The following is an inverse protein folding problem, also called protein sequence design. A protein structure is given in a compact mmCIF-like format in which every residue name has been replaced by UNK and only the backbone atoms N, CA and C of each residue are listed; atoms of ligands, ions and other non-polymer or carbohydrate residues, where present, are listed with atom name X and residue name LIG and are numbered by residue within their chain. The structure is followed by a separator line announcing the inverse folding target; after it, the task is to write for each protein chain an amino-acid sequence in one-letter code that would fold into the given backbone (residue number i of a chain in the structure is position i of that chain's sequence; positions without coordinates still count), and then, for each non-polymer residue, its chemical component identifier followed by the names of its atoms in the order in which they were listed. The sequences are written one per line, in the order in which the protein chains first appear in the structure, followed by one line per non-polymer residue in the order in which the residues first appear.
data_IF_627841964064
#
_entry.id   IF_627841964064
#
_cell.length_a   1.000
_cell.length_b   1.000
_cell.length_c   1.000
_cell.angle_alpha   90.00
_cell.angle_beta   90.00
_cell.angle_gamma   90.00
#
_symmetry.space_group_name_H-M   'P 1'
#
loop_
_entity.id
_entity.type
_entity.pdbx_description
1 polymer ?
#
# COMPACT_ATOMS: atom_id res chain seq x y z
N UNK A 1 50.92 -45.88 -45.66
CA UNK A 1 49.30 -44.67 -45.96
C UNK A 1 49.01 -44.74 -44.47
N UNK A 2 49.10 -43.81 -44.06
CA UNK A 2 48.24 -43.55 -42.63
C UNK A 2 47.24 -42.70 -42.68
N UNK A 3 46.27 -42.88 -42.08
CA UNK A 3 44.64 -42.92 -41.89
C UNK A 3 44.91 -42.26 -40.47
N UNK A 4 44.34 -40.60 -40.33
CA UNK A 4 44.46 -39.71 -39.14
C UNK A 4 42.80 -39.97 -38.89
N UNK A 5 42.46 -40.13 -38.25
CA UNK A 5 41.21 -40.18 -37.35
C UNK A 5 41.57 -38.81 -36.33
N UNK A 6 40.73 -37.77 -36.68
CA UNK A 6 40.43 -37.23 -36.10
C UNK A 6 39.14 -37.36 -35.21
N UNK A 7 39.43 -37.31 -34.33
CA UNK A 7 37.97 -37.32 -33.28
C UNK A 7 37.53 -36.18 -32.67
N UNK A 8 36.45 -35.33 -33.05
CA UNK A 8 35.89 -33.95 -32.63
C UNK A 8 35.21 -34.36 -31.40
N UNK A 9 36.35 -34.27 -30.51
CA UNK A 9 35.03 -33.63 -28.93
C UNK A 9 34.18 -32.86 -29.03
N UNK A 10 32.79 -32.80 -29.07
CA UNK A 10 32.03 -32.00 -29.31
C UNK A 10 31.30 -31.58 -27.45
N UNK A 11 32.10 -30.65 -26.57
CA UNK A 11 31.73 -30.56 -25.50
C UNK A 11 30.43 -30.14 -25.01
N UNK A 12 29.14 -30.67 -25.00
CA UNK A 12 27.78 -30.47 -24.95
C UNK A 12 27.87 -29.54 -23.17
N UNK A 13 27.95 -27.97 -23.72
CA UNK A 13 28.05 -27.50 -22.31
C UNK A 13 25.77 -27.39 -22.02
N UNK A 14 25.37 -27.82 -21.36
CA UNK A 14 24.43 -28.01 -20.76
C UNK A 14 23.99 -27.23 -19.54
N UNK A 15 23.75 -25.75 -20.05
CA UNK A 15 23.57 -24.96 -19.28
C UNK A 15 22.27 -24.94 -18.39
N UNK A 16 22.63 -25.05 -17.29
CA UNK A 16 21.77 -25.53 -16.08
C UNK A 16 20.56 -23.88 -16.31
N UNK A 17 20.01 -23.51 -16.53
CA UNK A 17 19.38 -22.23 -15.98
C UNK A 17 18.39 -22.59 -15.09
N UNK A 18 18.94 -22.12 -13.70
CA UNK A 18 18.43 -21.81 -12.54
C UNK A 18 17.15 -21.18 -12.35
N UNK A 19 15.92 -21.43 -12.43
CA UNK A 19 14.75 -20.53 -11.89
C UNK A 19 15.22 -19.10 -11.00
N UNK A 20 15.20 -17.92 -12.04
CA UNK A 20 15.58 -17.32 -11.17
C UNK A 20 14.20 -16.75 -10.02
N UNK A 21 14.39 -16.85 -8.77
CA UNK A 21 13.81 -16.76 -8.06
C UNK A 21 13.44 -15.62 -7.98
N UNK A 22 12.00 -15.36 -8.25
CA UNK A 22 11.81 -14.19 -7.42
C UNK A 22 11.82 -13.41 -6.38
N UNK A 23 12.59 -12.53 -6.63
CA UNK A 23 12.81 -12.09 -4.83
C UNK A 23 12.04 -11.20 -4.32
N UNK A 24 11.67 -11.35 -3.25
CA UNK A 24 10.39 -11.14 -2.75
C UNK A 24 10.71 -9.43 -2.19
N UNK A 25 9.85 -8.41 -2.56
CA UNK A 25 10.73 -6.67 -2.72
C UNK A 25 10.61 -6.62 -1.34
N UNK A 26 11.93 -6.22 -1.37
CA UNK A 26 12.38 -5.67 0.15
C UNK A 26 11.41 -4.52 -0.03
N UNK A 27 10.73 -4.10 0.82
CA UNK A 27 10.26 -2.99 1.58
C UNK A 27 11.23 -2.49 2.15
N UNK A 28 11.52 -0.71 1.98
CA UNK A 28 12.23 -0.17 2.55
C UNK A 28 12.01 -0.62 4.17
N UNK A 29 12.60 0.36 5.13
CA UNK A 29 12.56 1.07 6.45
C UNK A 29 10.49 1.93 6.44
N UNK A 30 9.59 1.43 6.81
CA UNK A 30 8.78 2.04 7.06
C UNK A 30 9.07 3.68 7.28
N UNK A 31 9.25 5.12 6.40
CA UNK A 31 9.23 5.89 7.08
C UNK A 31 8.15 6.86 7.16
N UNK A 32 7.08 6.21 6.88
CA UNK A 32 5.43 6.67 7.37
C UNK A 32 5.00 6.33 8.62
N UNK A 33 5.33 6.51 9.84
CA UNK A 33 4.38 5.20 10.97
C UNK A 33 2.79 6.03 10.40
N UNK A 34 2.36 5.02 10.71
CA UNK A 34 0.93 4.12 10.27
C UNK A 34 0.04 3.76 11.24
N UNK A 35 -1.28 4.20 11.43
CA UNK A 35 -2.47 3.67 12.43
C UNK A 35 -3.62 3.76 12.09
N UNK A 36 -4.55 2.57 12.11
CA UNK A 36 -6.20 2.63 11.38
C UNK A 36 -6.65 3.03 12.76
N UNK A 37 -7.52 4.47 12.85
CA UNK A 37 -8.30 4.45 14.25
C UNK A 37 -9.70 4.17 13.96
N UNK A 38 -10.55 4.46 14.86
CA UNK A 38 -11.93 4.40 14.85
C UNK A 38 -12.72 5.97 15.49
N UNK A 39 -13.67 6.28 14.79
CA UNK A 39 -13.91 7.33 15.33
C UNK A 39 -15.35 7.10 16.57
N UNK A 40 -15.40 5.70 16.31
CA UNK A 40 -16.34 5.00 18.08
C UNK A 40 -15.31 3.36 17.77
N UNK A 41 -15.29 2.94 19.25
CA UNK A 41 -14.93 1.72 19.69
C UNK A 41 -16.55 0.67 19.11
N UNK A 42 -17.35 1.04 19.37
CA UNK A 42 -18.78 0.68 19.65
C UNK A 42 -19.85 1.23 18.91
N UNK A 43 -19.87 1.21 17.52
CA UNK A 43 -20.79 1.89 16.72
C UNK A 43 -21.92 0.92 16.76
N UNK A 44 -23.52 2.27 16.74
CA UNK A 44 -24.34 1.27 16.25
C UNK A 44 -24.54 0.65 14.89
N UNK A 45 -25.51 -0.57 14.85
CA UNK A 45 -25.99 -1.22 13.28
C UNK A 45 -26.73 -0.01 12.62
N UNK A 46 -26.38 -0.01 11.59
CA UNK A 46 -27.27 0.74 10.72
C UNK A 46 -26.40 2.40 10.97
N UNK A 47 -25.69 2.40 11.53
CA UNK A 47 -24.59 3.69 11.41
C UNK A 47 -23.55 3.96 10.72
N UNK A 48 -22.80 5.00 10.67
CA UNK A 48 -21.26 5.26 9.52
C UNK A 48 -20.77 5.31 10.56
N UNK A 49 -19.92 5.01 10.57
CA UNK A 49 -18.19 5.72 11.50
C UNK A 49 -17.26 5.82 10.29
N UNK A 50 -16.36 7.07 10.91
CA UNK A 50 -15.31 7.39 10.06
C UNK A 50 -14.15 6.94 10.83
N UNK A 51 -12.94 5.95 9.83
CA UNK A 51 -11.93 5.29 9.90
C UNK A 51 -10.62 6.14 9.27
N UNK A 52 -10.16 6.70 10.40
CA UNK A 52 -9.17 7.38 9.51
C UNK A 52 -7.92 6.82 9.73
N UNK A 53 -6.84 6.81 8.80
CA UNK A 53 -5.69 6.23 8.65
C UNK A 53 -4.45 7.51 9.39
N UNK A 54 -4.00 7.54 10.58
CA UNK A 54 -3.02 8.34 11.17
C UNK A 54 -1.93 8.06 11.03
N UNK A 55 -1.24 8.98 9.67
CA UNK A 55 -0.29 8.86 9.08
C UNK A 55 1.26 10.07 9.75
N UNK A 56 2.18 9.78 10.00
CA UNK A 56 2.88 10.41 10.68
C UNK A 56 4.76 10.08 9.83
N UNK A 57 5.03 10.95 9.33
CA UNK A 57 5.80 11.28 8.58
C UNK A 57 7.21 11.56 9.43
N UNK A 58 8.18 10.67 8.71
CA UNK A 58 9.47 11.06 10.09
C UNK A 58 9.98 12.73 9.18
N UNK A 59 10.97 13.05 9.74
CA UNK A 59 11.64 14.29 9.52
C UNK A 59 12.55 14.45 7.75
N UNK A 60 11.57 15.00 7.23
CA UNK A 60 12.40 15.18 5.67
C UNK A 60 12.03 14.10 4.69
N UNK A 61 10.71 13.51 5.53
CA UNK A 61 9.47 12.62 4.61
C UNK A 61 8.90 13.12 4.49
N UNK A 62 7.93 12.62 3.36
CA UNK A 62 6.45 12.84 3.02
C UNK A 62 5.69 12.18 2.23
N UNK A 63 4.70 12.09 2.38
CA UNK A 63 3.53 11.26 1.91
C UNK A 63 2.78 11.85 0.61
N UNK A 64 1.86 11.47 -0.11
CA UNK A 64 1.31 11.89 -1.41
C UNK A 64 -0.28 11.74 -1.02
N UNK A 65 -0.88 13.08 -1.93
CA UNK A 65 -2.30 13.01 -1.87
C UNK A 65 -2.66 11.87 -3.12
N UNK A 66 -3.61 11.26 -2.69
CA UNK A 66 -4.38 10.88 -4.42
C UNK A 66 -4.04 11.18 -6.19
N UNK A 67 -3.94 12.70 -6.00
CA UNK A 67 -3.47 13.18 -7.04
C UNK A 67 -1.83 13.69 -6.97
N UNK A 68 -1.25 12.67 -6.61
CA UNK A 68 0.36 13.94 -6.02
C UNK A 68 1.64 14.27 -6.90
N UNK A 69 0.36 14.87 -8.42
CA UNK A 69 1.51 16.10 -9.16
C UNK A 69 2.00 15.50 -10.05
N UNK A 70 3.22 15.91 -10.42
CA UNK A 70 3.91 15.18 -11.48
C UNK A 70 5.04 14.25 -11.14
N UNK A 71 5.63 13.74 -9.74
CA UNK A 71 5.75 13.07 -9.23
C UNK A 71 5.05 11.95 -8.01
N UNK A 72 5.03 10.95 -7.66
CA UNK A 72 4.89 10.31 -6.56
C UNK A 72 3.55 9.15 -6.92
N UNK A 73 2.79 8.53 -5.85
CA UNK A 73 2.17 7.59 -5.99
C UNK A 73 1.33 8.14 -4.60
N UNK A 74 -0.15 8.40 -4.85
CA UNK A 74 -1.21 7.74 -3.60
C UNK A 74 -1.28 6.84 -3.23
N UNK A 75 -1.94 6.85 -2.06
CA UNK A 75 -2.34 5.76 -1.48
C UNK A 75 -3.52 4.71 -1.63
N UNK A 76 -3.16 3.90 -1.80
CA UNK A 76 -4.05 2.10 -2.60
C UNK A 76 -4.47 1.43 -1.01
N UNK A 77 -5.60 0.92 -1.23
CA UNK A 77 -6.23 0.01 -0.08
C UNK A 77 -6.89 -1.35 -0.65
N UNK A 78 -6.28 -2.42 0.04
CA UNK A 78 -7.11 -3.46 -0.17
C UNK A 78 -8.04 -3.86 1.28
N UNK A 79 -9.61 -4.12 1.08
CA UNK A 79 -10.18 -4.44 2.02
C UNK A 79 -10.81 -5.76 2.27
N UNK A 80 -10.74 -6.29 3.50
CA UNK A 80 -11.36 -7.22 3.67
C UNK A 80 -12.35 -7.15 5.09
N UNK A 81 -13.60 -7.33 4.54
CA UNK A 81 -14.68 -6.92 5.59
C UNK A 81 -15.67 -8.08 5.31
N UNK A 82 -15.99 -8.36 6.92
CA UNK A 82 -17.50 -9.13 6.82
C UNK A 82 -18.43 -8.98 6.21
N UNK A 83 -19.52 -10.01 6.54
CA UNK A 83 -20.69 -9.73 5.73
C UNK A 83 -21.38 -8.31 6.60
N UNK A 84 -22.21 -7.30 6.16
CA UNK A 84 -22.72 -6.22 6.70
C UNK A 84 -21.80 -4.89 6.69
N UNK A 85 -20.42 -5.09 6.54
CA UNK A 85 -19.80 -3.81 6.52
C UNK A 85 -19.34 -3.40 4.91
N UNK A 86 -19.52 -2.27 4.79
CA UNK A 86 -19.11 -1.57 3.20
C UNK A 86 -18.33 -0.50 3.49
N UNK A 87 -17.14 -0.11 2.73
CA UNK A 87 -16.64 1.00 3.24
C UNK A 87 -16.80 2.05 2.06
N UNK A 88 -16.69 3.74 2.01
CA UNK A 88 -16.90 4.69 0.81
C UNK A 88 -15.58 4.73 0.66
N UNK A 89 -15.55 5.83 -0.28
CA UNK A 89 -14.16 6.22 -0.95
C UNK A 89 -13.41 6.83 0.08
N UNK A 90 -11.69 6.83 -0.27
CA UNK A 90 -11.00 7.45 0.70
C UNK A 90 -10.96 9.21 0.58
N UNK A 91 -10.68 9.52 1.84
CA UNK A 91 -11.29 11.59 1.70
C UNK A 91 -10.09 11.85 2.33
N UNK A 92 -8.89 12.86 1.69
CA UNK A 92 -7.80 13.08 1.82
C UNK A 92 -8.22 14.48 2.40
N UNK A 93 -7.19 14.67 3.50
CA UNK A 93 -7.52 16.38 4.19
C UNK A 93 -6.50 17.20 2.63
N UNK A 94 -6.61 18.67 2.76
CA UNK A 94 -5.96 19.29 2.10
C UNK A 94 -4.51 19.55 1.37
N UNK A 95 -3.96 19.15 0.91
CA UNK A 95 -2.44 18.71 0.39
C UNK A 95 -1.66 19.73 0.89
N UNK A 96 -0.15 20.26 0.96
CA UNK A 96 0.52 20.82 0.27
C UNK A 96 1.03 20.87 -1.29
N UNK A 97 1.72 21.94 -1.62
CA UNK A 97 2.71 21.94 -2.74
C UNK A 97 4.12 21.98 -2.73
N UNK A 98 4.51 21.05 -2.65
CA UNK A 98 6.35 21.11 -2.74
C UNK A 98 6.62 20.64 -3.88
N UNK A 99 7.89 21.44 -4.27
CA UNK A 99 8.74 21.95 -5.71
C UNK A 99 10.03 21.12 -5.57
N UNK A 100 9.91 19.54 -6.29
CA UNK A 100 11.23 18.85 -5.83
C UNK A 100 12.03 18.97 -7.29
N UNK A 101 13.11 19.56 -7.30
CA UNK A 101 13.94 19.40 -9.28
C UNK A 101 13.15 19.95 -10.15
N UNK A 102 12.21 20.87 -9.89
CA UNK A 102 11.50 21.84 -10.83
C UNK A 102 9.70 20.90 -10.99
N UNK A 103 9.60 19.68 -10.30
CA UNK A 103 8.30 18.91 -10.06
C UNK A 103 7.37 19.48 -9.26
N UNK A 104 6.03 19.79 -9.51
CA UNK A 104 5.61 20.09 -8.33
C UNK A 104 4.56 18.84 -8.24
N UNK A 105 5.10 18.85 -6.69
CA UNK A 105 3.92 17.47 -6.24
C UNK A 105 3.23 18.06 -5.28
N UNK A 106 2.04 17.30 -4.66
CA UNK A 106 1.06 17.62 -3.72
C UNK A 106 1.24 16.25 -2.34
N UNK A 107 1.60 16.88 -1.36
CA UNK A 107 2.35 16.15 -0.27
C UNK A 107 1.90 16.34 0.67
N UNK A 108 2.61 15.62 2.05
CA UNK A 108 1.88 15.84 3.44
C UNK A 108 3.72 15.85 3.95
N UNK A 109 4.29 16.73 4.41
CA UNK A 109 5.49 16.66 4.95
C UNK A 109 5.34 16.04 6.28
N UNK A 110 4.03 16.95 6.99
CA UNK A 110 3.61 16.38 9.00
C UNK A 110 2.62 15.26 9.06
N UNK A 111 2.08 15.21 10.17
CA UNK A 111 0.82 14.24 10.43
C UNK A 111 -0.14 14.81 9.76
N UNK A 112 -0.82 13.63 9.09
CA UNK A 112 -2.02 14.04 8.39
C UNK A 112 -3.04 12.53 8.22
N UNK A 113 -4.12 12.78 8.29
CA UNK A 113 -5.24 11.23 8.43
C UNK A 113 -6.34 11.47 6.87
N UNK A 114 -6.24 10.83 6.13
CA UNK A 114 -7.17 10.48 5.30
C UNK A 114 -8.04 9.55 6.19
N UNK A 115 -9.50 9.72 5.48
CA UNK A 115 -10.52 9.35 6.48
C UNK A 115 -11.51 8.14 5.24
N UNK A 116 -11.75 7.30 6.14
CA UNK A 116 -12.90 6.07 5.45
C UNK A 116 -13.75 5.91 5.70
N UNK A 117 -15.53 6.37 5.17
CA UNK A 117 -16.48 6.18 5.98
C UNK A 117 -17.34 4.03 5.97
N UNK A 118 -16.65 3.88 7.36
CA UNK A 118 -17.31 2.36 7.50
C UNK A 118 -19.06 2.68 7.19
N UNK A 119 -19.97 1.80 6.74
CA UNK A 119 -21.35 1.72 7.01
C UNK A 119 -21.34 0.21 7.62
N UNK A 120 -22.23 0.42 8.76
CA UNK A 120 -22.79 -0.99 9.35
C UNK A 120 -24.13 -1.53 8.51
N UNK A 121 -24.43 -2.48 8.36
CA UNK A 121 -26.15 -2.48 8.07
C UNK A 121 -26.26 -2.63 9.44
N UNK A 122 -28.22 -1.88 9.24
CA UNK A 122 -28.97 -2.18 10.24
C UNK A 122 -29.68 -3.17 10.58
N UNK A 123 -29.02 -4.49 9.94
CA UNK A 123 -29.44 -5.85 10.35
C UNK A 123 -28.80 -6.39 11.39
N UNK A 124 -27.47 -6.27 11.41
CA UNK A 124 -26.34 -6.70 12.02
C UNK A 124 -26.69 -7.01 13.57
N UNK A 125 -26.63 -7.50 14.45
CA UNK A 125 -26.80 -7.59 15.82
C UNK A 125 -26.02 -6.97 16.70
N UNK A 126 -26.41 -5.85 17.63
CA UNK A 126 -26.04 -5.48 18.93
C UNK A 126 -24.94 -6.37 19.20
N UNK A 127 -23.69 -5.45 19.37
CA UNK A 127 -22.64 -6.15 20.33
C UNK A 127 -21.73 -7.45 19.27
N UNK A 128 -22.04 -7.42 17.70
CA UNK A 128 -21.32 -8.66 16.97
C UNK A 128 -19.86 -7.57 16.58
N UNK A 129 -18.90 -8.51 17.13
CA UNK A 129 -17.74 -8.44 16.97
C UNK A 129 -17.37 -8.22 15.10
N UNK A 130 -16.64 -7.28 14.49
CA UNK A 130 -16.38 -7.06 13.24
C UNK A 130 -14.88 -6.73 12.96
N UNK A 131 -14.29 -8.34 12.60
CA UNK A 131 -12.89 -7.86 12.28
C UNK A 131 -13.31 -7.84 10.59
N UNK A 132 -12.05 -6.03 10.56
CA UNK A 132 -11.76 -5.52 9.23
C UNK A 132 -10.24 -5.99 9.60
N UNK A 133 -9.95 -5.85 8.29
CA UNK A 133 -8.29 -5.48 8.00
C UNK A 133 -8.56 -4.80 6.32
N UNK A 134 -7.54 -4.00 6.43
CA UNK A 134 -7.03 -3.16 4.98
C UNK A 134 -5.65 -3.56 4.92
N UNK A 135 -5.22 -4.25 3.62
CA UNK A 135 -3.61 -3.68 2.87
C UNK A 135 -3.73 -2.17 2.86
N UNK A 136 -2.87 -1.35 2.98
CA UNK A 136 -2.69 -0.03 2.70
C UNK A 136 -1.22 -0.14 2.12
N UNK A 137 -1.19 0.35 1.02
CA UNK A 137 -0.18 0.32 0.51
C UNK A 137 0.45 2.11 -0.39
N UNK A 138 1.43 2.47 0.47
CA UNK A 138 1.44 4.18 0.27
C UNK A 138 3.22 3.84 -0.15
N UNK A 139 3.41 5.57 -0.85
CA UNK A 139 4.75 5.80 -1.10
C UNK A 139 5.33 6.88 -0.13
N UNK A 140 6.37 6.90 0.30
CA UNK A 140 7.34 7.70 1.23
C UNK A 140 8.74 8.27 0.51
N UNK A 141 8.61 9.56 0.46
CA UNK A 141 10.18 10.47 -0.48
C UNK A 141 10.58 11.08 0.94
#
# INVERSE_FOLDING_TARGET
MLAFFRTLWAIFLLALALPAAAQPLQRGPNNIAASLVAESADPAPGSTVDLAFAMTPKKGWHGYWENPGDAGLGMTLEWTLPKGVSVGPLRYPVPQTLIIAGLMNHVYEGPYAPLVALKLDPALAPGTVLPISVKADWLAC
#
